data_IF_699889960241
#
_entry.id   IF_699889960241
#
_cell.length_a   1.000
_cell.length_b   1.000
_cell.length_c   1.000
_cell.angle_alpha   90.00
_cell.angle_beta   90.00
_cell.angle_gamma   90.00
#
_symmetry.space_group_name_H-M   'P 1'
#
loop_
_entity.id
_entity.type
_entity.pdbx_description
1 polymer ?
#
# COMPACT_ATOMS: atom_id res chain seq x y z
N UNK A 1 -22.98 -17.04 -20.04
CA UNK A 1 -22.64 -16.94 -18.88
C UNK A 1 -21.60 -15.35 -18.59
N UNK A 2 -22.08 -14.28 -18.11
CA UNK A 2 -20.85 -13.04 -18.29
C UNK A 2 -20.47 -12.89 -16.33
N UNK A 3 -20.68 -14.29 -15.59
CA UNK A 3 -20.26 -13.94 -14.23
C UNK A 3 -18.75 -14.40 -14.15
N UNK A 4 -18.08 -13.73 -13.09
CA UNK A 4 -16.33 -13.74 -12.56
C UNK A 4 -16.81 -15.09 -11.62
N UNK A 5 -15.65 -15.39 -11.64
CA UNK A 5 -15.61 -16.43 -11.04
C UNK A 5 -13.91 -16.70 -10.42
N UNK A 6 -13.70 -16.86 -9.03
CA UNK A 6 -12.36 -16.72 -8.61
C UNK A 6 -12.15 -18.56 -8.33
N UNK A 7 -10.76 -19.01 -7.95
CA UNK A 7 -10.34 -20.44 -7.75
C UNK A 7 -9.67 -20.58 -6.74
N UNK A 8 -9.80 -20.35 -5.66
CA UNK A 8 -9.16 -20.54 -4.69
C UNK A 8 -9.29 -22.37 -3.72
N UNK A 9 -7.98 -22.53 -3.57
CA UNK A 9 -7.15 -23.66 -3.09
C UNK A 9 -7.84 -25.07 -4.30
N UNK A 10 -8.30 -24.62 -5.31
CA UNK A 10 -9.27 -25.43 -5.96
C UNK A 10 -10.35 -25.70 -6.20
N UNK A 11 -11.37 -24.90 -5.81
CA UNK A 11 -12.50 -24.33 -5.24
C UNK A 11 -13.26 -23.28 -5.97
N UNK A 12 -13.77 -23.71 -7.50
CA UNK A 12 -14.34 -22.04 -7.61
C UNK A 12 -15.36 -21.76 -7.40
N UNK A 13 -15.71 -20.27 -7.36
CA UNK A 13 -16.60 -19.53 -6.66
C UNK A 13 -17.09 -18.40 -7.59
N UNK A 14 -18.23 -18.15 -7.37
CA UNK A 14 -18.68 -16.60 -7.88
C UNK A 14 -18.37 -15.18 -6.93
N UNK A 15 -18.04 -14.79 -7.51
CA UNK A 15 -17.65 -13.29 -6.78
C UNK A 15 -18.46 -12.11 -7.26
N UNK A 16 -19.45 -12.22 -8.49
CA UNK A 16 -20.14 -10.74 -8.49
C UNK A 16 -20.83 -10.13 -7.80
N UNK A 17 -21.34 -11.20 -6.69
CA UNK A 17 -21.70 -9.93 -5.81
C UNK A 17 -20.98 -9.03 -4.58
N UNK A 18 -19.67 -9.46 -4.88
CA UNK A 18 -18.34 -8.93 -4.46
C UNK A 18 -18.07 -7.73 -5.27
N UNK A 19 -18.02 -7.71 -6.50
CA UNK A 19 -17.94 -6.78 -6.85
C UNK A 19 -18.27 -4.82 -6.99
N UNK A 20 -17.89 -4.21 -6.76
CA UNK A 20 -18.14 -2.78 -6.35
C UNK A 20 -18.88 -2.48 -7.97
N UNK A 21 -18.23 -2.58 -8.56
CA UNK A 21 -18.82 -1.73 -10.51
C UNK A 21 -18.59 -2.67 -11.36
N UNK A 22 -18.83 -2.63 -12.86
CA UNK A 22 -18.48 -2.85 -13.66
C UNK A 22 -17.20 -2.67 -14.25
N UNK A 23 -16.37 -3.79 -15.02
CA UNK A 23 -14.99 -3.17 -15.27
C UNK A 23 -14.55 -3.53 -17.06
N UNK A 24 -14.14 -2.29 -17.81
CA UNK A 24 -13.39 -2.79 -19.36
C UNK A 24 -13.43 -4.43 -19.66
N UNK A 25 -14.04 -4.63 -20.79
CA UNK A 25 -13.47 -6.34 -20.93
C UNK A 25 -12.09 -6.47 -21.37
N UNK A 26 -11.18 -5.40 -21.43
CA UNK A 26 -9.31 -5.46 -21.30
C UNK A 26 -8.82 -5.09 -19.81
N UNK A 27 -9.64 -5.43 -18.59
CA UNK A 27 -9.45 -4.74 -17.49
C UNK A 27 -9.77 -6.35 -16.46
N UNK A 28 -8.98 -7.01 -15.67
CA UNK A 28 -9.23 -7.84 -15.00
C UNK A 28 -9.58 -7.99 -13.19
N UNK A 29 -10.66 -8.56 -13.20
CA UNK A 29 -10.65 -8.67 -11.26
C UNK A 29 -9.44 -9.63 -11.05
N UNK A 30 -9.01 -8.94 -9.84
CA UNK A 30 -7.75 -9.94 -9.38
C UNK A 30 -7.89 -9.87 -7.35
N UNK A 31 -7.82 -10.62 -6.44
CA UNK A 31 -7.33 -10.64 -4.87
C UNK A 31 -5.75 -9.58 -5.39
N UNK A 32 -5.71 -8.66 -4.52
CA UNK A 32 -4.72 -7.93 -4.24
C UNK A 32 -3.43 -8.41 -3.90
N UNK A 33 -3.76 -9.71 -3.31
CA UNK A 33 -2.52 -10.50 -2.72
C UNK A 33 -1.82 -11.13 -3.37
N UNK A 34 -2.54 -11.57 -4.53
CA UNK A 34 -2.68 -12.30 -5.87
C UNK A 34 -1.22 -11.39 -6.57
N UNK A 35 -1.45 -10.17 -6.73
CA UNK A 35 -0.52 -9.34 -7.79
C UNK A 35 0.72 -8.60 -6.76
N UNK A 36 0.59 -8.11 -5.44
CA UNK A 36 1.26 -7.82 -5.02
C UNK A 36 2.41 -8.27 -4.00
N UNK A 37 3.72 -8.03 -3.83
CA UNK A 37 4.46 -8.68 -2.79
C UNK A 37 4.44 -7.52 -1.31
N UNK A 38 3.73 -7.81 -0.36
CA UNK A 38 2.79 -7.03 0.58
C UNK A 38 4.65 -7.73 2.35
N UNK A 39 5.00 -6.80 2.63
CA UNK A 39 5.87 -7.03 4.17
C UNK A 39 5.32 -6.00 4.80
N UNK A 40 5.33 -7.04 6.16
CA UNK A 40 4.99 -6.50 7.48
C UNK A 40 6.34 -6.13 8.17
N UNK A 41 6.31 -4.80 8.33
CA UNK A 41 7.72 -4.05 9.32
C UNK A 41 7.53 -4.86 11.25
N UNK A 42 8.79 -4.51 11.47
CA UNK A 42 9.09 -4.72 12.76
C UNK A 42 9.81 -4.15 13.59
N UNK A 43 9.33 -4.20 15.04
CA UNK A 43 10.12 -2.77 15.60
C UNK A 43 11.26 -3.23 16.39
N UNK A 44 12.03 -1.98 16.66
CA UNK A 44 13.34 -2.55 17.74
C UNK A 44 13.16 -1.90 18.64
N UNK A 45 14.11 -2.56 19.73
CA UNK A 45 14.31 -1.89 21.01
C UNK A 45 15.09 -0.90 20.95
N UNK A 46 15.29 0.05 22.08
CA UNK A 46 16.17 1.86 21.69
C UNK A 46 17.44 1.37 21.57
N UNK A 47 17.87 0.50 22.06
CA UNK A 47 19.62 -0.12 21.50
C UNK A 47 19.58 -0.20 20.25
N UNK A 48 18.76 -0.59 19.58
CA UNK A 48 19.12 -0.80 18.08
C UNK A 48 19.07 -0.04 16.64
N UNK A 49 18.63 1.45 17.18
CA UNK A 49 18.91 2.50 16.67
C UNK A 49 19.45 3.71 17.39
N UNK A 50 19.16 4.72 16.58
CA UNK A 50 19.65 5.86 16.61
C UNK A 50 19.19 7.21 16.14
N UNK A 51 19.66 8.21 16.61
CA UNK A 51 19.71 9.68 15.94
C UNK A 51 20.60 10.72 15.30
N UNK A 52 21.49 9.80 15.28
CA UNK A 52 23.07 9.56 14.44
C UNK A 52 23.37 9.91 13.15
N UNK A 53 22.49 9.87 12.53
CA UNK A 53 22.68 9.14 10.34
C UNK A 53 23.13 7.84 10.60
N UNK A 54 23.16 7.17 11.56
CA UNK A 54 24.37 5.88 11.86
C UNK A 54 23.35 4.74 10.66
N UNK A 55 23.46 4.09 9.95
CA UNK A 55 23.47 2.92 8.96
C UNK A 55 22.13 3.84 8.23
N UNK A 56 21.30 2.67 8.11
CA UNK A 56 19.94 3.03 7.09
C UNK A 56 19.28 3.75 7.64
N UNK A 57 17.80 4.65 7.16
CA UNK A 57 16.69 5.01 8.19
C UNK A 57 15.63 4.13 8.43
N UNK A 58 15.17 4.57 9.32
CA UNK A 58 14.52 4.01 10.52
C UNK A 58 12.78 4.35 10.66
N UNK A 59 11.77 3.89 9.86
CA UNK A 59 10.27 5.01 9.69
C UNK A 59 9.55 3.97 10.58
N UNK A 60 9.04 4.83 11.53
CA UNK A 60 7.97 3.94 12.94
C UNK A 60 6.80 4.31 12.62
N UNK A 61 6.65 5.31 11.68
CA UNK A 61 4.72 5.28 11.99
C UNK A 61 4.47 6.66 10.96
N UNK A 62 3.32 6.87 10.88
CA UNK A 62 2.88 8.12 10.30
C UNK A 62 3.74 9.82 10.17
N UNK A 63 4.07 9.57 11.49
CA UNK A 63 4.83 11.05 11.65
C UNK A 63 5.99 11.09 10.94
N UNK A 64 6.54 9.61 10.01
CA UNK A 64 7.66 9.73 9.34
C UNK A 64 7.39 10.04 7.94
N UNK A 65 6.26 10.17 7.61
CA UNK A 65 5.41 10.58 6.21
C UNK A 65 4.80 11.73 5.94
N UNK A 66 4.95 12.60 5.32
CA UNK A 66 4.22 13.80 4.71
C UNK A 66 3.54 13.53 3.55
N UNK A 67 2.73 14.14 2.92
CA UNK A 67 2.06 13.74 1.74
C UNK A 67 2.92 12.95 0.66
N UNK A 68 3.87 13.51 0.26
CA UNK A 68 4.54 13.08 -0.66
C UNK A 68 6.66 12.74 -0.41
N UNK A 69 6.74 12.78 0.82
CA UNK A 69 7.99 12.50 1.08
C UNK A 69 8.56 11.61 2.52
N UNK A 70 8.72 10.91 2.66
CA UNK A 70 9.65 10.79 3.85
C UNK A 70 10.23 11.13 4.50
N UNK A 71 9.90 11.77 5.77
CA UNK A 71 10.61 12.34 7.19
C UNK A 71 11.85 11.56 8.39
N UNK A 72 12.83 11.56 7.81
CA UNK A 72 13.37 10.80 8.48
C UNK A 72 14.38 11.03 9.98
N UNK A 73 13.75 10.76 10.88
CA UNK A 73 14.64 10.96 12.29
C UNK A 73 15.32 10.38 13.05
N UNK A 74 15.19 8.74 12.61
CA UNK A 74 16.26 7.88 13.11
C UNK A 74 16.83 6.65 12.02
N UNK A 75 17.73 6.10 12.97
CA UNK A 75 18.60 5.19 11.47
C UNK A 75 18.85 4.02 12.54
N UNK A 76 19.05 2.66 11.58
CA UNK A 76 19.32 1.53 12.32
C UNK A 76 20.83 0.90 11.49
N UNK A 77 21.71 0.52 12.26
CA UNK A 77 22.76 -0.29 11.71
C UNK A 77 22.27 -1.99 11.25
N UNK A 78 21.32 -2.12 11.93
CA UNK A 78 20.90 -3.56 11.65
C UNK A 78 19.30 -3.78 11.37
N UNK A 79 19.94 -3.56 10.19
CA UNK A 79 18.04 -3.52 9.53
C UNK A 79 17.31 -5.00 9.37
N UNK A 80 16.13 -5.04 9.00
CA UNK A 80 15.68 -6.46 8.65
C UNK A 80 14.42 -6.61 8.05
N UNK A 81 13.33 -5.46 7.82
CA UNK A 81 12.12 -4.77 6.98
C UNK A 81 12.98 -3.97 6.22
N UNK A 82 12.93 -3.88 5.13
CA UNK A 82 13.78 -3.07 4.09
C UNK A 82 12.37 -2.80 2.94
N UNK A 83 11.89 -1.66 3.15
CA UNK A 83 11.65 -0.95 1.70
C UNK A 83 12.29 0.07 1.25
N UNK A 84 12.09 0.05 -0.23
CA UNK A 84 12.88 0.44 -1.21
C UNK A 84 12.44 1.55 -1.74
N UNK A 85 13.11 3.03 -2.37
CA UNK A 85 12.69 3.41 -3.45
C UNK A 85 11.53 2.93 -4.39
N UNK A 86 10.32 3.60 -4.87
CA UNK A 86 9.39 2.88 -5.45
C UNK A 86 8.02 2.15 -4.64
N UNK A 87 8.83 1.88 -3.09
CA UNK A 87 7.60 0.72 -2.76
C UNK A 87 6.86 1.85 -2.04
N UNK A 88 5.14 1.16 -2.13
CA UNK A 88 4.55 1.95 -1.00
C UNK A 88 4.63 1.42 -0.03
N UNK A 89 4.60 2.89 0.67
CA UNK A 89 4.32 2.51 2.54
C UNK A 89 3.22 2.55 3.02
N UNK A 90 2.32 1.86 3.47
CA UNK A 90 0.95 1.97 4.29
C UNK A 90 1.04 2.07 5.64
N UNK A 91 0.92 3.44 6.50
CA UNK A 91 0.33 3.01 7.60
C UNK A 91 -0.48 2.74 8.38
N UNK A 92 -0.27 0.83 8.71
CA UNK A 92 -1.35 0.32 9.15
C UNK A 92 -2.06 0.07 10.73
N UNK A 93 -0.84 1.08 11.34
CA UNK A 93 -1.47 1.44 13.09
C UNK A 93 -0.98 2.67 13.20
N UNK A 94 -2.38 2.96 14.51
CA UNK A 94 -1.47 4.33 15.31
C UNK A 94 -2.81 5.37 14.35
N UNK A 95 -2.37 6.25 14.91
CA UNK A 95 -3.37 7.69 14.78
C UNK A 95 -3.09 8.23 13.46
N UNK A 96 -2.03 7.83 12.43
CA UNK A 96 -2.22 7.88 10.89
C UNK A 96 -2.64 7.17 10.20
N UNK A 97 -3.23 5.92 10.25
CA UNK A 97 -3.17 4.89 9.73
C UNK A 97 -3.94 5.21 8.43
N UNK A 98 -3.96 4.49 7.39
CA UNK A 98 -4.35 5.06 5.70
C UNK A 98 -3.75 5.78 5.30
N UNK A 99 -2.58 6.57 6.09
CA UNK A 99 -1.73 7.38 5.26
C UNK A 99 -0.58 6.45 4.26
N UNK A 100 -0.39 7.08 3.00
CA UNK A 100 -0.01 5.89 2.44
C UNK A 100 0.85 7.01 1.40
N UNK A 101 1.95 6.69 1.00
CA UNK A 101 3.04 7.18 0.01
C UNK A 101 3.60 6.12 -0.88
N UNK A 102 4.19 6.38 -1.81
CA UNK A 102 5.59 5.79 -2.50
C UNK A 102 6.69 6.67 -1.95
N UNK A 103 7.68 5.65 -1.62
CA UNK A 103 8.60 5.88 -0.77
C UNK A 103 9.64 6.38 -1.85
N UNK A 104 9.71 8.19 -1.23
CA UNK A 104 11.04 8.44 -2.47
C UNK A 104 12.99 8.45 -1.56
N UNK A 105 12.90 7.98 -0.75
CA UNK A 105 14.13 7.54 -0.09
C UNK A 105 14.95 5.96 -0.77
N UNK A 106 15.99 5.90 -0.51
CA UNK A 106 16.63 5.06 -1.21
C UNK A 106 16.00 3.71 -0.55
N UNK A 107 16.10 2.98 0.70
CA UNK A 107 16.26 2.67 1.36
C UNK A 107 15.58 2.62 3.02
N UNK A 108 14.78 1.85 3.51
CA UNK A 108 14.46 2.37 5.16
C UNK A 108 14.20 1.23 5.74
N UNK A 109 14.38 0.82 6.68
CA UNK A 109 13.49 -0.53 8.01
C UNK A 109 12.55 0.47 8.28
N UNK A 110 11.32 -0.39 8.02
CA UNK A 110 10.16 -0.44 8.51
C UNK A 110 9.64 -1.13 9.95
N UNK A 111 8.69 0.32 10.64
CA UNK A 111 8.59 -0.99 12.08
C UNK A 111 7.10 -1.58 11.54
N UNK A 112 6.26 -2.14 12.87
CA UNK A 112 5.04 -2.66 12.77
C UNK A 112 4.10 -1.88 12.24
N UNK A 113 3.95 -0.79 12.58
CA UNK A 113 2.95 0.49 11.84
C UNK A 113 2.49 0.24 10.86
N UNK A 114 4.14 0.17 9.84
CA UNK A 114 3.67 0.36 8.64
C UNK A 114 4.36 -1.15 8.06
N UNK A 115 3.20 -1.49 6.77
CA UNK A 115 3.28 -2.27 5.25
C UNK A 115 4.10 -1.72 4.38
N UNK A 116 4.73 -2.48 3.52
CA UNK A 116 5.62 -1.76 2.34
C UNK A 116 5.01 -2.92 1.42
N UNK A 117 4.22 -2.45 0.30
CA UNK A 117 4.14 -3.06 -0.93
C UNK A 117 5.12 -2.89 -2.30
N UNK A 118 5.80 -4.33 -2.14
CA UNK A 118 7.22 -4.15 -2.98
C UNK A 118 6.90 -3.48 -4.66
N UNK A 119 7.99 -2.40 -5.07
CA UNK A 119 7.84 -2.18 -6.65
C UNK A 119 7.83 -3.02 -7.39
N UNK A 120 6.86 -2.95 -8.12
CA UNK A 120 6.71 -4.21 -9.33
C UNK A 120 6.64 -3.81 -11.16
N UNK A 121 7.38 -4.30 -11.84
CA UNK A 121 6.95 -4.18 -13.17
C UNK A 121 5.94 -4.08 -13.68
N UNK A 122 5.05 -4.70 -13.72
CA UNK A 122 3.60 -5.07 -13.59
C UNK A 122 2.62 -3.66 -13.73
N UNK A 123 3.14 -3.47 -12.09
CA UNK A 123 2.02 -2.43 -11.30
C UNK A 123 2.27 -1.22 -11.69
N UNK A 124 1.87 0.47 -11.75
CA UNK A 124 1.82 1.39 -11.92
C UNK A 124 1.85 1.71 -9.97
N UNK A 125 3.01 2.29 -9.37
CA UNK A 125 2.75 2.29 -8.12
C UNK A 125 2.08 3.66 -7.15
N UNK A 126 2.42 4.44 -8.26
CA UNK A 126 1.31 5.80 -8.16
C UNK A 126 -0.14 4.91 -8.58
N UNK A 127 -0.49 4.32 -9.56
CA UNK A 127 -2.38 3.59 -9.53
C UNK A 127 -2.33 2.74 -8.25
N UNK A 128 -1.52 1.80 -7.79
CA UNK A 128 -1.42 0.84 -6.83
C UNK A 128 -1.94 2.19 -5.37
N UNK A 129 -1.38 3.54 -5.43
CA UNK A 129 -1.38 4.41 -4.17
C UNK A 129 -3.15 4.97 -4.44
N UNK A 130 -3.62 5.55 -4.98
CA UNK A 130 -4.76 5.85 -5.51
C UNK A 130 -5.80 4.60 -5.49
N UNK A 131 -5.29 3.27 -5.64
CA UNK A 131 -6.27 2.49 -4.96
C UNK A 131 -6.42 2.22 -3.46
N UNK A 132 -5.36 1.85 -2.57
CA UNK A 132 -5.17 1.95 -1.52
C UNK A 132 -5.73 3.18 -0.95
N UNK A 133 -5.82 4.61 -1.40
CA UNK A 133 -6.71 5.58 -0.60
C UNK A 133 -7.61 5.57 -1.20
N UNK A 134 -8.86 5.06 -2.18
CA UNK A 134 -10.24 4.76 -2.99
C UNK A 134 -10.93 3.64 -1.63
N UNK A 135 -9.98 2.74 -1.34
CA UNK A 135 -10.54 1.96 -0.76
C UNK A 135 -10.37 1.82 0.90
N UNK A 136 -9.78 3.15 1.46
CA UNK A 136 -9.39 3.37 2.71
C UNK A 136 -10.29 2.61 3.65
N UNK A 137 -11.82 3.50 3.04
CA UNK A 137 -13.30 3.07 4.22
C UNK A 137 -13.10 1.66 3.88
N UNK A 138 -13.23 0.66 2.86
CA UNK A 138 -13.47 -0.75 3.12
C UNK A 138 -12.23 -1.17 4.12
N UNK A 139 -11.24 -0.88 4.14
CA UNK A 139 -10.09 -1.21 4.46
C UNK A 139 -10.54 -1.19 6.09
N UNK A 140 -10.47 0.23 6.71
CA UNK A 140 -11.21 0.80 7.71
C UNK A 140 -12.02 -0.33 8.25
N UNK A 141 -13.11 -0.58 7.39
CA UNK A 141 -14.35 -1.49 7.97
C UNK A 141 -14.14 -2.36 8.33
N UNK A 142 -13.10 -3.75 7.86
CA UNK A 142 -12.92 -4.60 8.29
C UNK A 142 -11.36 -4.84 8.83
N UNK A 143 -11.01 -3.70 9.72
CA UNK A 143 -10.43 -3.72 10.67
C UNK A 143 -11.39 -4.57 12.08
N UNK A 144 -10.67 -5.59 12.29
CA UNK A 144 -11.78 -5.70 13.66
C UNK A 144 -10.74 -6.04 14.67
N UNK A 145 -10.92 -5.22 15.91
CA UNK A 145 -10.24 -5.51 17.09
C UNK A 145 -10.68 -3.32 17.99
N UNK A 146 -10.27 -3.38 18.99
CA UNK A 146 -10.57 -2.55 20.00
C UNK A 146 -9.68 -1.46 19.66
N UNK A 147 -8.30 -1.18 19.04
CA UNK A 147 -7.56 -0.71 18.32
C UNK A 147 -7.10 -0.61 17.21
N UNK A 148 -8.13 0.94 16.59
CA UNK A 148 -8.25 1.01 14.80
C UNK A 148 -6.66 0.81 14.11
N UNK A 149 -6.72 -0.62 13.23
CA UNK A 149 -5.64 -0.24 12.36
C UNK A 149 -6.36 -0.90 11.29
N UNK A 150 -5.33 -1.82 10.00
CA UNK A 150 -5.41 -2.34 8.58
C UNK A 150 -4.58 -3.41 9.15
N UNK A 151 -5.73 -4.78 9.08
CA UNK A 151 -4.57 -6.07 9.05
C UNK A 151 -4.39 -6.34 7.88
N UNK A 152 -3.03 -7.19 7.07
CA UNK A 152 -2.71 -7.45 6.63
C UNK A 152 -3.58 -8.23 5.54
N UNK A 153 -4.10 -9.40 6.47
CA UNK A 153 -5.64 -9.62 5.40
C UNK A 153 -6.49 -9.27 4.47
N UNK A 154 -6.98 -8.08 5.46
CA UNK A 154 -8.03 -7.25 4.64
C UNK A 154 -7.10 -6.57 3.61
N UNK A 155 -5.98 -6.41 3.82
CA UNK A 155 -5.41 -5.47 2.39
C UNK A 155 -5.03 -6.49 1.07
N UNK A 156 -4.62 -8.03 1.68
CA UNK A 156 -4.54 -9.06 0.55
C UNK A 156 -5.75 -9.66 -0.38
N UNK A 157 -6.71 -9.26 0.26
CA UNK A 157 -8.22 -9.67 0.35
C UNK A 157 -8.97 -8.48 -0.43
N UNK A 158 -8.60 -7.45 -0.66
CA UNK A 158 -9.19 -6.78 -1.40
C UNK A 158 -9.29 -6.57 -2.82
N UNK A 159 -10.63 -6.75 -3.58
CA UNK A 159 -10.61 -6.98 -5.20
C UNK A 159 -10.42 -5.56 -5.47
N UNK A 160 -9.33 -5.87 -6.35
CA UNK A 160 -7.90 -4.83 -7.27
C UNK A 160 -8.26 -5.24 -8.80
N UNK A 161 -8.98 -3.92 -9.60
CA UNK A 161 -9.24 -3.96 -11.03
C UNK A 161 -7.80 -3.82 -11.48
N UNK A 162 -7.43 -4.88 -11.95
CA UNK A 162 -6.45 -4.96 -13.09
C UNK A 162 -6.54 -4.19 -14.46
N UNK A 163 -6.15 -3.40 -15.00
CA UNK A 163 -6.10 -2.29 -16.17
C UNK A 163 -4.61 -3.00 -16.80
N UNK A 164 -4.40 -2.89 -18.09
CA UNK A 164 -3.18 -3.19 -18.65
C UNK A 164 -2.65 -1.97 -17.72
N UNK A 165 -1.13 -2.57 -18.37
CA UNK A 165 0.07 -1.70 -17.80
C UNK A 165 0.10 0.17 -18.36
N UNK A 166 -0.44 -0.17 -19.45
CA UNK A 166 -0.59 1.55 -19.92
C UNK A 166 -1.56 2.69 -19.48
N UNK A 167 -2.62 1.37 -19.11
CA UNK A 167 -3.89 2.61 -18.53
C UNK A 167 -4.07 2.50 -17.40
N UNK A 168 -3.05 1.87 -16.42
CA UNK A 168 -2.69 2.03 -14.93
C UNK A 168 -1.87 3.69 -15.07
N UNK A 169 -1.17 3.56 -15.86
CA UNK A 169 0.41 4.88 -15.94
C UNK A 169 -0.95 5.67 -16.22
N UNK A 170 -1.60 5.70 -17.66
CA UNK A 170 -2.42 7.16 -17.68
C UNK A 170 -3.47 7.70 -16.91
N UNK A 171 -4.30 6.43 -16.20
CA UNK A 171 -4.92 6.84 -15.01
C UNK A 171 -3.91 7.84 -13.98
N UNK A 172 -3.11 7.28 -13.45
CA UNK A 172 -2.26 7.58 -12.21
C UNK A 172 -1.94 9.27 -12.82
N UNK A 173 -1.62 9.37 -13.85
CA UNK A 173 -0.96 10.86 -14.56
C UNK A 173 -2.50 11.53 -14.50
N UNK A 174 -3.65 11.12 -14.89
CA UNK A 174 -4.87 11.76 -15.00
C UNK A 174 -4.63 12.25 -13.47
N UNK A 175 -4.79 11.50 -12.36
CA UNK A 175 -4.85 11.17 -11.05
C UNK A 175 -4.30 12.70 -10.65
N UNK A 176 -2.90 12.77 -10.99
CA UNK A 176 -1.77 13.76 -10.46
C UNK A 176 -2.34 15.18 -10.78
N UNK A 177 -2.44 14.90 -12.01
CA UNK A 177 -2.89 16.31 -13.11
C UNK A 177 -4.05 16.96 -12.21
N UNK A 178 -4.95 16.17 -11.86
CA UNK A 178 -6.44 16.60 -11.31
C UNK A 178 -5.79 17.44 -10.02
N UNK A 179 -5.35 16.39 -8.67
CA UNK A 179 -4.68 16.74 -7.41
C UNK A 179 -3.85 18.27 -7.71
N UNK A 180 -3.37 18.13 -8.82
CA UNK A 180 -1.74 19.32 -8.70
C UNK A 180 -2.95 20.88 -9.24
N UNK A 181 -4.23 20.71 -10.15
CA UNK A 181 -5.06 21.28 -9.98
C UNK A 181 -5.86 21.93 -8.98
N UNK A 182 -6.64 21.47 -7.80
CA UNK A 182 -6.74 21.30 -6.90
C UNK A 182 -6.17 21.79 -5.72
N UNK A 183 -4.82 22.07 -5.43
CA UNK A 183 -4.03 22.08 -4.67
C UNK A 183 -3.09 23.75 -5.31
N UNK A 184 -4.10 24.24 -6.67
CA UNK A 184 -3.65 25.78 -6.78
C UNK A 184 -4.82 26.78 -6.35
N UNK A 185 -5.97 26.12 -5.80
CA UNK A 185 -7.24 26.78 -5.20
C UNK A 185 -7.49 27.20 -4.42
#
# INVERSE_FOLDING_TARGET
DNSHYEIVDGVERCIDEELPFEIPESWAWARFGTVINLLSGTDFAPSQYNNRSKGIPYITGASNLDDYHVIVNRWTETPRIIANRGDILLVCKGSGYGKTIVCDIEQAHIARQIMAIKKSELLDMFFVKFFLISNFDVLKAQGQGVIPGIDRSSVLNLLFPLPPRSEQHRIAEKIRELFSICDQL
#
